data_IF_299071332660
#
_entry.id   IF_299071332660
#
_cell.length_a   1.000
_cell.length_b   1.000
_cell.length_c   1.000
_cell.angle_alpha   90.00
_cell.angle_beta   90.00
_cell.angle_gamma   90.00
#
_symmetry.space_group_name_H-M   'P 1'
#
loop_
_entity.id
_entity.type
_entity.pdbx_description
1 polymer ?
#
# COMPACT_ATOMS: atom_id res chain seq x y z
N UNK A 1 -17.96 15.70 2.82
CA UNK A 1 -17.41 14.58 2.09
C UNK A 1 -19.01 13.99 1.83
N UNK A 2 -19.45 13.03 2.39
CA UNK A 2 -20.80 11.93 1.98
C UNK A 2 -21.64 12.57 1.49
N UNK A 3 -21.97 13.76 1.79
CA UNK A 3 -22.95 14.28 1.00
C UNK A 3 -22.56 14.66 -0.60
N UNK A 4 -20.99 15.45 -0.81
CA UNK A 4 -20.53 15.68 -2.07
C UNK A 4 -20.43 14.12 -3.03
N UNK A 5 -20.61 13.30 -2.21
CA UNK A 5 -20.32 11.87 -3.21
C UNK A 5 -22.14 11.31 -3.38
N UNK A 6 -22.82 11.61 -2.83
CA UNK A 6 -24.41 11.37 -2.78
C UNK A 6 -25.01 12.19 -3.93
N UNK A 7 -23.95 13.54 -4.07
CA UNK A 7 -24.48 14.60 -5.27
C UNK A 7 -24.02 14.51 -6.02
N UNK A 8 -22.83 13.72 -6.29
CA UNK A 8 -22.17 13.58 -7.45
C UNK A 8 -22.59 12.09 -8.12
N UNK A 9 -23.57 11.26 -7.41
CA UNK A 9 -24.26 10.09 -7.66
C UNK A 9 -25.62 10.50 -8.81
N UNK A 10 -26.05 11.30 -7.86
CA UNK A 10 -27.30 11.58 -9.24
C UNK A 10 -26.80 12.01 -10.19
N UNK A 11 -25.68 12.08 -10.89
CA UNK A 11 -25.00 12.69 -12.31
C UNK A 11 -24.07 11.83 -12.55
N UNK A 12 -24.48 10.50 -11.76
CA UNK A 12 -23.67 9.23 -12.51
C UNK A 12 -23.86 9.00 -14.03
N UNK A 13 -23.10 8.94 -14.74
CA UNK A 13 -23.25 8.53 -16.60
C UNK A 13 -23.82 7.24 -16.05
N UNK A 14 -22.56 6.41 -15.15
CA UNK A 14 -22.75 4.97 -15.17
C UNK A 14 -22.97 4.86 -13.47
N UNK A 15 -24.36 4.57 -13.35
CA UNK A 15 -24.82 4.60 -12.10
C UNK A 15 -24.52 3.02 -11.11
N UNK A 16 -24.49 2.05 -12.00
CA UNK A 16 -24.39 0.86 -11.68
C UNK A 16 -22.61 0.83 -11.07
N UNK A 17 -21.83 0.94 -11.28
CA UNK A 17 -20.32 1.33 -11.06
C UNK A 17 -20.44 2.27 -9.60
N UNK A 18 -20.97 3.11 -9.80
CA UNK A 18 -21.27 4.32 -8.71
C UNK A 18 -21.74 4.09 -7.38
N UNK A 19 -22.63 3.06 -7.85
CA UNK A 19 -22.98 2.54 -6.56
C UNK A 19 -22.67 1.52 -5.57
N UNK A 20 -21.50 0.88 -6.74
CA UNK A 20 -21.12 -0.56 -6.22
C UNK A 20 -19.83 0.40 -5.70
N UNK A 21 -19.08 0.70 -5.74
CA UNK A 21 -18.19 2.04 -5.31
C UNK A 21 -18.37 2.38 -3.97
N UNK A 22 -19.40 3.14 -4.07
CA UNK A 22 -20.38 3.79 -2.99
C UNK A 22 -20.52 2.99 -1.52
N UNK A 23 -21.21 2.02 -2.15
CA UNK A 23 -21.47 0.70 -1.46
C UNK A 23 -20.31 0.64 -0.56
N UNK A 24 -19.15 0.03 -1.13
CA UNK A 24 -17.90 -0.85 -0.69
C UNK A 24 -17.46 0.62 0.36
N UNK A 25 -16.86 1.91 -0.61
CA UNK A 25 -16.35 2.93 0.51
C UNK A 25 -17.01 3.15 1.89
N UNK A 26 -18.78 3.26 1.80
CA UNK A 26 -19.80 3.50 2.91
C UNK A 26 -19.30 2.25 3.73
N UNK A 27 -19.31 0.92 3.55
CA UNK A 27 -19.07 0.31 4.23
C UNK A 27 -17.67 -0.29 5.01
N UNK A 28 -16.75 0.50 4.42
CA UNK A 28 -15.46 0.68 5.24
C UNK A 28 -15.54 2.07 5.80
N UNK A 29 -16.26 2.81 5.76
CA UNK A 29 -16.80 4.18 6.53
C UNK A 29 -17.22 3.35 8.21
N UNK A 30 -18.21 2.68 7.66
CA UNK A 30 -18.89 2.16 9.29
C UNK A 30 -17.96 1.29 10.02
N UNK A 31 -17.54 0.56 9.61
CA UNK A 31 -16.20 -0.53 9.79
C UNK A 31 -15.58 0.40 10.78
N UNK A 32 -14.94 1.51 10.03
CA UNK A 32 -13.61 2.57 10.54
C UNK A 32 -14.74 2.98 11.99
N UNK A 33 -15.74 3.51 11.75
CA UNK A 33 -16.79 3.93 12.86
C UNK A 33 -16.34 3.20 13.99
N UNK A 34 -16.60 1.73 13.60
CA UNK A 34 -17.03 0.75 14.40
C UNK A 34 -15.85 0.18 15.20
N UNK A 35 -14.57 -0.04 14.83
CA UNK A 35 -13.28 -0.05 15.04
C UNK A 35 -12.97 1.19 15.88
N UNK A 36 -13.17 2.78 15.84
CA UNK A 36 -12.86 3.46 16.43
C UNK A 36 -13.95 3.28 18.11
N UNK A 37 -14.71 3.22 17.81
CA UNK A 37 -16.03 3.45 19.14
C UNK A 37 -15.13 2.00 19.69
N UNK A 38 -15.31 0.70 19.24
CA UNK A 38 -14.59 0.08 20.43
C UNK A 38 -13.49 -0.13 20.86
N UNK A 39 -12.38 0.26 19.78
CA UNK A 39 -10.93 0.57 20.36
C UNK A 39 -10.47 2.05 21.09
N UNK A 40 -11.37 1.68 22.68
CA UNK A 40 -10.77 3.21 23.48
C UNK A 40 -9.68 3.11 24.53
N UNK A 41 -9.00 1.73 24.67
CA UNK A 41 -8.13 0.98 25.23
C UNK A 41 -6.92 0.83 24.70
N UNK A 42 -5.36 1.39 25.21
CA UNK A 42 -4.23 0.70 24.78
C UNK A 42 -3.89 -0.58 24.51
N UNK A 43 -4.55 -1.39 25.23
CA UNK A 43 -4.78 -3.07 25.42
C UNK A 43 -5.62 -3.19 23.72
N UNK A 44 -6.83 -2.82 23.55
CA UNK A 44 -7.49 -3.10 22.39
C UNK A 44 -6.94 -2.47 20.95
N UNK A 45 -6.30 -1.88 21.12
CA UNK A 45 -5.47 -0.98 19.92
C UNK A 45 -4.37 -1.81 19.68
N UNK A 46 -3.33 -2.57 20.85
CA UNK A 46 -2.26 -3.81 20.52
C UNK A 46 -2.88 -4.93 20.18
N UNK A 47 -4.43 -5.39 20.30
CA UNK A 47 -4.75 -6.00 20.00
C UNK A 47 -5.10 -6.06 18.35
N UNK A 48 -6.19 -5.09 18.05
CA UNK A 48 -6.06 -4.71 16.45
C UNK A 48 -4.63 -4.82 15.95
N UNK A 49 -3.69 -4.28 16.27
CA UNK A 49 -2.68 -4.34 15.21
C UNK A 49 -2.04 -5.84 15.70
N UNK A 50 -2.31 -6.68 16.01
CA UNK A 50 -1.67 -7.82 16.38
C UNK A 50 -2.85 -8.56 15.53
N UNK A 51 -3.55 -8.06 15.73
CA UNK A 51 -4.76 -9.02 14.60
C UNK A 51 -4.41 -8.54 13.30
N UNK A 52 -4.67 -7.48 12.78
CA UNK A 52 -3.73 -6.96 11.31
C UNK A 52 -2.97 -7.64 11.15
N UNK A 53 -1.55 -7.69 11.73
CA UNK A 53 -0.34 -8.60 11.60
C UNK A 53 -0.52 -9.87 11.49
N UNK A 54 -1.37 -10.23 12.31
CA UNK A 54 -1.51 -11.87 12.35
C UNK A 54 -2.19 -12.55 11.15
N UNK A 55 -3.24 -11.44 10.19
CA UNK A 55 -4.37 -12.03 9.18
C UNK A 55 -2.90 -11.83 7.75
N UNK A 56 -1.89 -11.08 7.63
CA UNK A 56 -0.88 -10.76 6.68
C UNK A 56 0.02 -12.03 6.65
N UNK A 57 0.27 -12.26 8.01
CA UNK A 57 1.42 -13.38 8.13
C UNK A 57 0.39 -14.65 7.62
N UNK A 58 -0.66 -15.09 7.92
CA UNK A 58 -1.55 -16.12 7.28
C UNK A 58 -1.23 -16.05 5.47
N UNK A 59 -1.72 -14.85 5.49
CA UNK A 59 -1.63 -14.18 3.81
C UNK A 59 -0.05 -14.70 3.56
N UNK A 60 1.04 -14.41 4.02
CA UNK A 60 2.62 -14.94 3.58
C UNK A 60 2.53 -16.37 3.68
N UNK A 61 2.20 -16.85 4.72
CA UNK A 61 2.13 -18.40 4.74
C UNK A 61 1.38 -18.99 3.70
N UNK A 62 0.30 -18.29 3.20
CA UNK A 62 -0.60 -19.14 2.29
C UNK A 62 -0.21 -18.68 0.90
N UNK A 63 0.81 -17.78 0.60
CA UNK A 63 1.50 -17.45 -0.84
C UNK A 63 3.14 -17.41 -0.01
N UNK A 64 3.70 -18.69 0.06
CA UNK A 64 4.82 -18.54 0.75
C UNK A 64 6.00 -17.83 -0.17
N UNK A 65 6.03 -18.21 -1.89
CA UNK A 65 6.68 -17.78 -2.68
C UNK A 65 7.09 -16.11 -2.93
N UNK A 66 6.13 -15.43 -2.21
CA UNK A 66 6.68 -14.18 -1.95
C UNK A 66 7.46 -13.58 -1.07
N UNK A 67 8.37 -15.20 0.15
CA UNK A 67 9.42 -15.07 0.50
C UNK A 67 10.15 -15.68 0.31
N UNK A 68 9.85 -16.81 0.09
CA UNK A 68 10.85 -17.84 -0.46
C UNK A 68 11.41 -17.78 -1.76
N UNK A 69 11.09 -16.90 -3.14
CA UNK A 69 11.39 -16.45 -4.47
C UNK A 69 11.22 -15.54 -4.49
N UNK A 70 12.28 -14.48 -3.81
CA UNK A 70 12.55 -13.08 -4.04
C UNK A 70 12.69 -12.75 -5.48
N UNK A 71 12.88 -13.43 -6.59
CA UNK A 71 13.94 -13.48 -8.11
C UNK A 71 12.95 -12.68 -8.42
N UNK A 72 11.45 -13.36 -8.36
CA UNK A 72 10.21 -13.30 -9.20
C UNK A 72 8.94 -12.41 -8.31
N UNK A 73 8.58 -11.60 -9.29
CA UNK A 73 7.72 -10.84 -8.72
C UNK A 73 5.91 -11.78 -8.17
N UNK A 74 5.56 -12.06 -7.31
CA UNK A 74 4.21 -13.52 -6.81
C UNK A 74 2.96 -12.16 -6.38
N UNK A 75 2.10 -12.59 -6.88
CA UNK A 75 0.84 -11.82 -6.91
C UNK A 75 0.46 -12.85 -5.79
N UNK A 76 -0.30 -11.83 -4.77
CA UNK A 76 -1.10 -12.42 -4.09
C UNK A 76 -2.47 -13.60 -4.06
N UNK A 77 -2.92 -15.00 -3.76
CA UNK A 77 -3.85 -15.30 -3.86
C UNK A 77 -4.72 -15.48 -2.55
N UNK A 78 -6.24 -15.32 -3.08
CA UNK A 78 -7.15 -15.38 -1.71
C UNK A 78 -7.51 -14.05 -0.78
N UNK A 79 -6.74 -12.81 -1.29
CA UNK A 79 -7.33 -11.66 -0.94
C UNK A 79 -7.14 -10.75 -2.60
N UNK A 80 -8.62 -10.25 -2.22
CA UNK A 80 -9.34 -9.40 -3.01
C UNK A 80 -8.64 -7.88 -3.47
N UNK A 81 -8.73 -7.42 -2.55
CA UNK A 81 -7.89 -6.08 -3.12
C UNK A 81 -6.67 -5.63 -2.29
N UNK A 82 -5.60 -7.20 -2.08
CA UNK A 82 -4.44 -7.33 -1.81
C UNK A 82 -3.67 -7.81 -2.80
N UNK A 83 -4.35 -8.48 -3.85
CA UNK A 83 -3.69 -9.51 -4.63
C UNK A 83 -2.68 -8.96 -5.75
N UNK A 84 -2.38 -7.75 -6.21
CA UNK A 84 -1.41 -7.38 -6.53
C UNK A 84 -0.34 -6.74 -5.45
N UNK A 85 0.69 -6.99 -5.84
CA UNK A 85 2.15 -7.31 -5.03
C UNK A 85 2.33 -5.54 -4.35
N UNK A 86 1.65 -4.77 -5.24
CA UNK A 86 2.40 -3.28 -4.81
C UNK A 86 0.99 -3.05 -3.93
N UNK A 87 -0.28 -3.20 -4.06
CA UNK A 87 -0.74 -3.06 -3.05
C UNK A 87 -0.79 -3.83 -1.41
N UNK A 88 -0.52 -5.04 -1.74
CA UNK A 88 -0.12 -5.99 -0.79
C UNK A 88 0.91 -5.23 0.38
N UNK A 89 1.96 -5.15 -0.38
CA UNK A 89 3.82 -4.39 0.04
C UNK A 89 3.16 -2.83 0.66
N UNK A 90 2.44 -2.42 0.10
CA UNK A 90 1.98 -0.80 0.65
C UNK A 90 1.02 -1.19 2.28
N UNK A 91 0.04 -2.30 1.94
CA UNK A 91 -0.69 -2.62 3.78
C UNK A 91 0.35 -3.09 4.52
N UNK A 92 1.56 -3.62 4.00
CA UNK A 92 2.75 -3.96 5.04
C UNK A 92 3.37 -3.05 5.53
N UNK A 93 3.28 -2.00 5.19
CA UNK A 93 4.82 -0.46 5.07
C UNK A 93 3.75 -0.09 6.36
N UNK A 94 2.49 -0.02 6.56
CA UNK A 94 1.34 0.37 7.26
C UNK A 94 1.81 -0.49 8.45
N UNK A 95 1.43 -1.80 8.72
CA UNK A 95 1.79 -2.59 9.92
C UNK A 95 3.41 -2.07 10.40
N UNK A 96 3.93 -1.51 9.70
CA UNK A 96 6.02 -1.74 10.45
C UNK A 96 5.51 -0.76 11.40
N UNK A 97 4.96 0.53 11.32
CA UNK A 97 5.27 1.34 12.80
C UNK A 97 4.06 0.89 14.23
N UNK A 98 3.23 -0.21 13.83
CA UNK A 98 2.54 -1.31 14.46
C UNK A 98 2.91 -2.10 15.21
N UNK A 99 3.73 -3.02 14.00
CA UNK A 99 4.83 -4.25 14.99
C UNK A 99 6.18 -3.92 15.78
N UNK A 100 6.39 -2.42 15.66
CA UNK A 100 7.52 -1.97 15.96
C UNK A 100 6.39 -1.12 17.52
N UNK A 101 5.18 -0.89 17.49
CA UNK A 101 5.08 -0.37 18.91
C UNK A 101 4.34 -1.62 19.80
N UNK A 102 4.30 -2.61 18.89
CA UNK A 102 4.19 -4.19 19.98
C UNK A 102 5.76 -4.31 20.49
N UNK A 103 6.76 -4.19 19.63
CA UNK A 103 8.19 -4.53 20.30
C UNK A 103 8.40 -3.97 21.35
N UNK A 104 8.08 -2.37 21.07
CA UNK A 104 8.45 -1.81 22.25
C UNK A 104 7.51 -1.97 23.81
N UNK A 105 6.33 -2.12 23.41
CA UNK A 105 5.59 -1.93 24.20
C UNK A 105 5.43 -3.89 25.19
N UNK A 106 5.93 -4.39 24.53
CA UNK A 106 6.39 -5.56 25.15
C UNK A 106 7.69 -6.46 26.51
N UNK A 107 6.38 -6.24 27.35
CA UNK A 107 6.86 -6.52 28.73
C UNK A 107 8.07 -7.87 29.00
N UNK A 108 7.22 -8.93 28.54
CA UNK A 108 7.72 -10.50 28.60
C UNK A 108 8.38 -10.87 27.45
N UNK A 109 10.01 -11.18 28.13
CA UNK A 109 11.31 -11.19 26.51
C UNK A 109 10.28 -11.84 25.15
N UNK A 110 10.05 -13.11 25.61
CA UNK A 110 8.74 -14.29 24.97
C UNK A 110 8.06 -13.54 23.82
N UNK A 111 7.45 -12.23 24.20
CA UNK A 111 5.87 -11.88 23.60
C UNK A 111 7.04 -10.12 22.28
N UNK A 112 8.68 -9.98 22.95
CA UNK A 112 9.37 -9.15 22.23
C UNK A 112 9.97 -10.04 21.32
N UNK A 113 10.46 -11.20 21.16
CA UNK A 113 11.08 -11.96 20.10
C UNK A 113 9.42 -11.78 19.56
N UNK A 114 8.38 -13.08 19.56
CA UNK A 114 7.91 -12.99 18.70
C UNK A 114 7.60 -11.94 17.76
N UNK A 115 6.99 -10.71 18.53
CA UNK A 115 6.68 -9.37 17.66
C UNK A 115 8.17 -8.86 16.96
N UNK A 116 9.43 -8.93 17.02
CA UNK A 116 10.82 -9.12 16.25
C UNK A 116 10.64 -9.99 15.14
N UNK A 117 10.03 -11.35 15.46
CA UNK A 117 10.05 -12.19 14.00
C UNK A 117 8.93 -12.02 13.19
N UNK A 118 7.93 -11.17 14.11
CA UNK A 118 6.87 -11.07 13.20
C UNK A 118 7.34 -9.47 12.31
N UNK A 119 7.97 -8.35 12.96
CA UNK A 119 8.21 -7.57 11.99
C UNK A 119 9.21 -7.99 10.97
N UNK A 120 10.24 -9.28 10.93
CA UNK A 120 11.11 -9.20 9.92
C UNK A 120 10.60 -10.32 8.91
N UNK A 121 9.61 -10.80 9.00
CA UNK A 121 8.86 -11.40 8.29
C UNK A 121 8.26 -10.47 7.56
N UNK A 122 7.53 -9.44 7.83
CA UNK A 122 6.90 -8.50 6.87
C UNK A 122 7.98 -7.47 6.36
N UNK A 123 9.30 -7.14 6.82
CA UNK A 123 10.06 -6.68 5.76
C UNK A 123 10.39 -7.93 4.96
N UNK A 124 10.97 -9.02 5.24
CA UNK A 124 11.27 -9.76 4.02
C UNK A 124 10.00 -9.85 3.21
N UNK A 125 9.07 -10.18 3.50
CA UNK A 125 7.54 -10.00 2.00
C UNK A 125 7.48 -8.54 1.48
N UNK A 126 7.88 -7.26 1.93
CA UNK A 126 7.70 -6.18 1.32
C UNK A 126 9.14 -6.57 0.32
N UNK A 127 10.17 -6.55 0.70
CA UNK A 127 11.16 -6.85 -0.02
C UNK A 127 10.73 -8.00 -1.31
N UNK A 128 10.24 -9.25 -0.97
CA UNK A 128 9.70 -10.09 -2.21
C UNK A 128 8.48 -9.54 -2.80
N UNK A 129 7.97 -9.11 -2.49
CA UNK A 129 6.86 -7.80 -3.42
C UNK A 129 7.71 -7.54 -4.88
N UNK A 130 8.61 -7.30 -4.63
CA UNK A 130 9.68 -5.98 -5.21
C UNK A 130 8.94 -4.25 -5.68
N UNK A 131 8.49 -4.12 -4.79
CA UNK A 131 7.72 -2.48 -4.71
C UNK A 131 8.34 -1.53 -4.43
N UNK A 132 8.90 -0.92 -5.48
CA UNK A 132 9.52 0.54 -4.91
C UNK A 132 8.73 1.44 -4.34
N UNK A 133 7.56 1.67 -4.22
CA UNK A 133 6.49 2.59 -3.38
C UNK A 133 6.85 1.82 -1.82
N UNK A 134 6.65 0.76 -1.67
CA UNK A 134 6.58 0.18 -0.35
C UNK A 134 8.35 0.06 0.16
N UNK A 135 9.29 -0.40 -0.83
CA UNK A 135 10.39 0.06 -0.40
C UNK A 135 10.78 1.34 0.26
N UNK A 136 10.63 2.43 -0.73
CA UNK A 136 10.63 3.85 -0.11
C UNK A 136 9.95 4.31 1.08
N UNK A 137 8.61 3.65 1.07
CA UNK A 137 7.81 4.07 1.91
C UNK A 137 8.71 3.34 3.85
N UNK A 138 9.23 1.86 3.67
CA UNK A 138 9.53 1.16 4.06
C UNK A 138 10.90 2.11 4.99
N UNK A 139 11.84 2.98 3.89
CA UNK A 139 13.13 3.42 4.44
C UNK A 139 12.66 5.06 4.89
N UNK A 140 11.61 5.40 4.58
CA UNK A 140 11.18 6.89 5.03
C UNK A 140 10.52 6.32 6.58
N UNK A 141 9.48 5.38 6.59
CA UNK A 141 9.15 5.16 7.82
C UNK A 141 10.22 4.67 8.90
N UNK A 142 11.21 3.95 8.58
CA UNK A 142 12.78 3.67 9.63
C UNK A 142 13.15 5.26 9.50
N UNK A 143 13.48 5.70 8.44
CA UNK A 143 14.50 6.88 8.77
C UNK A 143 13.66 7.72 10.21
N UNK A 144 12.31 8.27 9.48
CA UNK A 144 11.18 8.82 10.50
C UNK A 144 11.16 8.34 11.98
N UNK A 145 11.20 6.69 12.02
CA UNK A 145 11.19 6.41 13.42
C UNK A 145 12.60 6.06 14.34
N UNK A 146 13.57 6.30 13.43
CA UNK A 146 15.08 6.79 14.22
C UNK A 146 15.17 8.43 14.37
N UNK A 147 14.64 9.40 13.59
CA UNK A 147 14.55 10.78 13.86
C UNK A 147 13.98 10.60 15.06
N UNK A 148 12.81 10.14 15.61
CA UNK A 148 11.89 10.21 16.77
C UNK A 148 12.18 9.37 17.73
N UNK A 149 13.38 9.11 17.67
CA UNK A 149 14.14 7.62 18.88
C UNK A 149 14.32 8.57 19.92
N UNK A 150 14.25 8.68 20.93
CA UNK A 150 14.99 9.32 22.51
C UNK A 150 16.61 8.44 22.48
N UNK A 151 16.53 7.26 21.82
CA UNK A 151 18.08 6.83 21.82
C UNK A 151 18.31 6.62 20.78
N UNK A 152 19.42 6.99 20.12
CA UNK A 152 20.23 7.53 18.75
C UNK A 152 21.03 6.01 18.32
N UNK A 153 21.60 5.89 19.12
CA UNK A 153 22.62 4.84 19.08
C UNK A 153 21.74 3.22 19.27
N UNK A 154 21.23 3.10 19.97
CA UNK A 154 20.40 1.35 19.65
C UNK A 154 19.42 1.50 18.64
N UNK A 155 18.37 2.66 18.31
CA UNK A 155 17.87 2.57 17.25
C UNK A 155 18.82 2.57 15.98
N UNK A 156 20.34 3.36 15.53
CA UNK A 156 20.57 3.11 14.42
C UNK A 156 21.49 1.78 14.27
N UNK A 157 22.40 1.37 15.37
CA UNK A 157 22.05 -0.25 15.55
C UNK A 157 21.21 -1.31 14.99
N UNK A 158 19.85 -1.33 15.59
CA UNK A 158 18.76 -1.56 15.25
C UNK A 158 18.07 -1.68 13.74
N UNK A 159 18.71 -0.20 13.13
CA UNK A 159 18.90 0.13 11.75
C UNK A 159 19.52 -0.67 10.92
N UNK A 160 20.82 -0.46 11.24
CA UNK A 160 22.16 -1.23 10.78
C UNK A 160 21.60 -3.22 10.57
N UNK A 161 21.43 -3.59 11.46
CA UNK A 161 21.32 -4.94 11.66
C UNK A 161 19.88 -5.48 10.67
N UNK A 162 19.21 -4.08 10.70
CA UNK A 162 17.62 -4.34 9.14
C UNK A 162 17.91 -4.43 8.17
N UNK A 163 18.75 -3.42 7.93
CA UNK A 163 19.90 -3.01 6.43
C UNK A 163 20.34 -4.09 6.27
N UNK A 164 21.17 -4.66 7.01
CA UNK A 164 22.48 -5.59 7.08
C UNK A 164 21.62 -7.46 6.41
N UNK A 165 20.15 -7.49 7.27
CA UNK A 165 19.13 -8.33 6.86
C UNK A 165 18.74 -8.37 5.28
N UNK A 166 17.91 -7.30 5.24
CA UNK A 166 17.90 -6.76 4.01
C UNK A 166 18.87 -7.08 2.60
N UNK A 167 20.03 -6.89 3.26
CA UNK A 167 21.23 -7.15 1.75
C UNK A 167 21.36 -8.03 1.77
N UNK A 168 21.43 -9.15 2.84
CA UNK A 168 21.84 -10.47 2.53
C UNK A 168 20.62 -11.36 1.69
N UNK A 169 19.05 -11.16 1.72
CA UNK A 169 17.89 -11.72 1.56
C UNK A 169 17.52 -11.02 0.37
N UNK A 170 17.96 -9.32 -0.07
CA UNK A 170 17.27 -8.52 -1.50
C UNK A 170 18.18 -9.47 -2.62
N UNK A 171 17.60 -10.18 -3.90
CA UNK A 171 18.37 -10.08 -4.79
C UNK A 171 18.90 -9.31 -5.90
N UNK A 172 19.62 -9.75 -6.82
CA UNK A 172 19.81 -8.61 -7.69
C UNK A 172 19.02 -7.55 -8.65
N UNK A 173 18.14 -8.32 -8.89
CA UNK A 173 16.33 -7.56 -9.47
C UNK A 173 16.65 -7.12 -8.50
N UNK A 174 16.17 -7.30 -6.84
CA UNK A 174 15.48 -6.11 -6.82
C UNK A 174 16.22 -4.77 -6.46
N UNK A 175 17.52 -4.84 -6.50
CA UNK A 175 18.04 -3.89 -6.58
C UNK A 175 18.35 -2.73 -7.67
N UNK A 176 18.40 -3.47 -8.79
CA UNK A 176 18.40 -2.95 -10.19
C UNK A 176 16.70 -2.38 -10.50
N UNK A 177 15.47 -3.04 -10.44
CA UNK A 177 14.09 -2.17 -10.10
C UNK A 177 14.33 -0.87 -8.92
N UNK A 178 14.77 -0.71 -7.74
CA UNK A 178 14.98 0.26 -7.18
C UNK A 178 15.86 1.43 -7.74
N UNK A 179 16.77 1.53 -8.66
CA UNK A 179 17.38 2.35 -9.51
C UNK A 179 16.71 2.62 -10.49
N UNK A 180 15.52 2.18 -11.10
CA UNK A 180 14.46 2.98 -11.75
C UNK A 180 14.32 3.70 -11.33
N UNK A 181 13.96 4.06 -10.15
CA UNK A 181 13.22 5.54 -9.28
C UNK A 181 14.29 6.62 -10.13
N UNK A 182 15.51 6.64 -9.85
CA UNK A 182 16.46 7.67 -10.19
C UNK A 182 16.24 7.85 -11.22
N UNK A 183 15.72 7.41 -12.61
CA UNK A 183 15.29 7.58 -13.94
C UNK A 183 13.29 7.22 -14.23
N UNK A 184 12.78 8.49 -14.13
CA UNK A 184 11.53 8.69 -14.33
C UNK A 184 11.09 9.08 -15.13
N UNK A 185 11.68 9.13 -16.64
CA UNK A 185 11.35 8.95 -17.85
C UNK A 185 11.57 7.58 -18.58
N UNK A 186 12.00 6.28 -17.84
CA UNK A 186 12.03 5.10 -18.31
C UNK A 186 11.00 4.22 -17.50
N UNK A 187 10.13 5.16 -16.63
CA UNK A 187 8.93 4.72 -16.03
C UNK A 187 7.74 4.84 -16.70
N UNK A 188 7.33 4.04 -17.13
CA UNK A 188 5.96 3.92 -18.11
C UNK A 188 4.46 3.68 -17.00
N UNK A 189 5.10 3.49 -15.95
CA UNK A 189 3.98 3.11 -14.12
C UNK A 189 3.51 5.06 -13.70
N UNK A 190 4.68 5.15 -13.90
CA UNK A 190 4.72 6.94 -13.19
C UNK A 190 4.08 7.45 -14.45
N UNK A 191 4.36 7.59 -15.87
CA UNK A 191 4.12 8.67 -16.77
C UNK A 191 2.21 7.91 -16.70
N UNK A 192 1.88 7.03 -16.81
CA UNK A 192 0.45 6.66 -16.99
C UNK A 192 -0.37 7.22 -15.55
N UNK A 193 0.08 7.44 -14.14
CA UNK A 193 -0.53 8.15 -13.06
C UNK A 193 -0.51 9.54 -13.12
N UNK A 194 0.48 9.94 -13.59
CA UNK A 194 0.86 11.48 -13.96
C UNK A 194 -0.30 11.90 -14.93
N UNK A 195 -0.33 10.93 -15.87
CA UNK A 195 -1.61 11.14 -16.79
C UNK A 195 -3.02 11.17 -16.21
N UNK A 196 -2.77 10.17 -15.81
CA UNK A 196 -4.36 10.07 -15.29
C UNK A 196 -4.48 10.86 -13.89
N UNK A 197 -3.49 11.73 -13.17
CA UNK A 197 -3.91 12.89 -12.81
C UNK A 197 -4.21 13.87 -13.61
N UNK A 198 -3.48 14.53 -14.02
CA UNK A 198 -3.52 15.55 -15.38
C UNK A 198 -5.35 15.12 -15.54
N UNK A 199 -5.39 14.09 -16.05
CA UNK A 199 -6.87 13.89 -16.99
C UNK A 199 -7.63 14.27 -15.58
N UNK A 200 -7.69 13.59 -14.51
CA UNK A 200 -8.51 13.38 -12.82
C UNK A 200 -8.98 15.35 -12.92
N UNK A 201 -7.72 15.77 -12.81
CA UNK A 201 -7.92 17.46 -12.67
C UNK A 201 -8.56 18.34 -13.84
N UNK A 202 -8.22 17.48 -15.25
CA UNK A 202 -8.55 18.44 -15.93
C UNK A 202 -10.62 18.29 -16.11
N UNK A 203 -10.76 16.96 -15.89
CA UNK A 203 -12.53 16.63 -15.54
C UNK A 203 -13.07 17.39 -14.84
N UNK A 204 -12.06 17.46 -13.12
CA UNK A 204 -12.59 18.54 -12.23
C UNK A 204 -12.98 19.75 -12.66
N UNK A 205 -11.72 20.34 -13.21
CA UNK A 205 -12.24 21.74 -13.83
C UNK A 205 -13.31 21.50 -14.95
N UNK A 206 -13.51 20.77 -15.48
CA UNK A 206 -14.88 21.03 -16.70
C UNK A 206 -16.20 20.26 -15.88
N UNK A 207 -16.28 20.08 -14.74
CA UNK A 207 -17.27 19.44 -14.06
C UNK A 207 -16.92 19.72 -12.83
N UNK A 208 -17.22 20.55 -11.79
CA UNK A 208 -16.81 21.17 -10.87
C UNK A 208 -17.79 20.37 -9.51
N UNK A 209 -18.70 19.91 -9.69
CA UNK A 209 -19.53 18.98 -9.29
C UNK A 209 -19.53 17.25 -9.52
N UNK A 210 -18.93 17.12 -10.21
CA UNK A 210 -18.79 15.63 -10.56
C UNK A 210 -17.23 15.24 -10.55
N UNK A 211 -16.89 14.77 -9.60
CA UNK A 211 -15.58 13.89 -9.19
C UNK A 211 -15.33 12.53 -8.89
N UNK A 212 -17.10 11.91 -9.56
CA UNK A 212 -16.57 10.08 -9.65
C UNK A 212 -16.08 9.45 -10.80
N UNK A 213 -15.17 8.93 -11.23
CA UNK A 213 -15.12 8.72 -12.05
C UNK A 213 -15.78 7.74 -12.91
N UNK A 214 -16.97 7.56 -12.56
CA UNK A 214 -17.94 7.08 -13.58
C UNK A 214 -18.87 8.46 -14.05
N UNK A 215 -18.76 9.77 -14.08
CA UNK A 215 -19.61 10.37 -14.75
C UNK A 215 -18.74 10.97 -15.92
N UNK A 216 -17.90 10.40 -16.19
CA UNK A 216 -17.02 10.76 -17.52
C UNK A 216 -17.43 9.01 -18.55
N UNK A 217 -17.50 9.15 -19.89
CA UNK A 217 -17.57 8.27 -20.36
C UNK A 217 -15.92 8.04 -21.23
N UNK A 218 -15.54 6.86 -20.86
CA UNK A 218 -14.12 6.24 -21.44
C UNK A 218 -13.32 6.95 -22.37
N UNK A 219 -12.61 8.20 -21.66
CA UNK A 219 -11.44 8.87 -22.29
C UNK A 219 -10.47 8.85 -21.60
N UNK A 220 -9.40 7.67 -21.73
CA UNK A 220 -7.86 7.89 -22.37
C UNK A 220 -7.90 8.01 -23.58
N UNK A 221 -7.33 9.47 -23.62
CA UNK A 221 -7.05 9.57 -25.28
C UNK A 221 -6.32 8.64 -25.02
N UNK A 222 -6.36 7.66 -25.52
CA UNK A 222 -4.92 6.87 -26.86
C UNK A 222 -4.49 8.02 -28.06
N UNK A 223 -3.75 8.68 -27.94
CA UNK A 223 -3.05 9.19 -28.47
C UNK A 223 -1.63 8.51 -29.05
N UNK A 224 -1.73 7.55 -29.95
CA UNK A 224 -0.66 7.35 -30.42
C UNK A 224 -0.92 5.84 -31.05
N UNK A 225 -1.56 5.95 -32.06
CA UNK A 225 -1.57 5.38 -33.63
C UNK A 225 -2.92 5.67 -34.23
N UNK A 226 -1.81 6.40 -35.69
CA UNK A 226 -2.42 6.54 -37.03
C UNK A 226 -3.72 6.93 -37.40
N UNK A 227 -4.06 7.75 -38.09
CA UNK A 227 -5.04 8.63 -38.79
C UNK A 227 -5.33 7.25 -40.20
N UNK A 228 -6.37 6.24 -40.31
CA UNK A 228 -6.78 5.58 -41.00
C UNK A 228 -8.05 6.66 -42.11
N UNK A 229 -7.66 6.99 -43.24
CA UNK A 229 -8.44 7.32 -43.80
C UNK A 229 -9.85 7.00 -44.45
N UNK A 230 -10.52 7.81 -44.17
CA UNK A 230 -12.46 6.96 -44.60
C UNK A 230 -12.13 7.09 -46.01
N UNK A 231 -11.95 6.09 -46.84
CA UNK A 231 -12.06 5.74 -47.94
C UNK A 231 -13.26 4.85 -48.60
N UNK A 232 -13.89 4.95 -49.47
CA UNK A 232 -14.81 3.92 -49.76
C UNK A 232 -16.55 4.35 -49.51
#
# INVERSE_FOLDING_TARGET
MVFFVLASMSWATVTTYAYNVFTLIFGYLILFFLIARIITTRKRLRGLFLTLIVSHIFLIIYNPLVVTDPYVRHYITGATFLGDGNDFSLSLVILLPFSLELVMGAQKKSHKILYIVLLAILILAIIGTQSRGASLGMGTAFAYLWWRSPRKGPALVALAIALFGVLLYAPDVYFSRMKTLSNPEQESSAEARLRAWKAGARMAQDHTWALVQATFPTTFPSTGTTMLPSGG
#
